data_IF_158336099329
#
_entry.id   IF_158336099329
#
_cell.length_a   1.000
_cell.length_b   1.000
_cell.length_c   1.000
_cell.angle_alpha   90.00
_cell.angle_beta   90.00
_cell.angle_gamma   90.00
#
_symmetry.space_group_name_H-M   'P 1'
#
loop_
_entity.id
_entity.type
_entity.pdbx_description
1 polymer ?
#
# COMPACT_ATOMS: atom_id res chain seq x y z
N UNK A 1 -8.54 8.48 -7.79
CA UNK A 1 -8.72 7.54 -6.19
C UNK A 1 -7.63 8.75 -5.18
N UNK A 2 -8.10 8.28 -3.91
CA UNK A 2 -7.51 9.11 -2.60
C UNK A 2 -7.23 7.91 -1.39
N UNK A 3 -5.87 8.35 -0.90
CA UNK A 3 -5.51 8.05 0.05
C UNK A 3 -5.65 9.11 1.32
N UNK A 4 -5.94 8.26 2.54
CA UNK A 4 -5.76 9.16 3.72
C UNK A 4 -5.99 8.22 5.10
N UNK A 5 -6.11 9.14 6.25
CA UNK A 5 -6.28 8.29 7.47
C UNK A 5 -8.14 8.50 7.79
N UNK A 6 -8.80 7.37 8.07
CA UNK A 6 -10.37 7.37 8.61
C UNK A 6 -10.06 7.87 10.30
N UNK A 7 -11.55 8.47 10.33
CA UNK A 7 -11.99 8.23 11.74
C UNK A 7 -11.50 7.74 12.85
N UNK A 8 -11.04 6.74 12.66
CA UNK A 8 -10.60 5.15 13.55
C UNK A 8 -9.07 5.15 13.40
N UNK A 9 -8.18 5.88 12.68
CA UNK A 9 -7.10 5.92 11.89
C UNK A 9 -6.38 4.73 11.38
N UNK A 10 -7.41 4.65 10.83
CA UNK A 10 -6.82 3.30 9.48
C UNK A 10 -6.97 3.86 8.38
N UNK A 11 -5.73 3.40 7.40
CA UNK A 11 -5.84 4.16 5.84
C UNK A 11 -6.99 3.21 5.29
N UNK A 12 -7.04 4.72 4.60
CA UNK A 12 -8.02 3.93 3.79
C UNK A 12 -7.78 4.27 2.01
N UNK A 13 -8.01 3.54 1.26
CA UNK A 13 -8.33 4.02 -0.30
C UNK A 13 -9.43 4.31 -1.03
N UNK A 14 -9.98 5.53 -0.93
CA UNK A 14 -11.44 5.96 -1.71
C UNK A 14 -11.21 6.27 -3.38
N UNK A 15 -11.84 5.50 -4.03
CA UNK A 15 -12.00 5.80 -5.67
C UNK A 15 -13.49 5.94 -5.75
N UNK A 16 -13.66 6.04 -6.76
CA UNK A 16 -15.43 6.60 -7.02
C UNK A 16 -16.25 5.42 -6.01
N UNK A 17 -16.65 4.09 -6.34
CA UNK A 17 -17.31 3.48 -5.91
C UNK A 17 -17.07 2.36 -5.28
N UNK A 18 -15.85 2.72 -4.21
CA UNK A 18 -15.82 1.59 -3.47
C UNK A 18 -14.57 2.36 -2.51
N UNK A 19 -14.80 2.20 -1.18
CA UNK A 19 -13.87 2.43 -0.06
C UNK A 19 -12.41 0.88 0.35
N UNK A 20 -11.55 0.88 0.01
CA UNK A 20 -10.73 -0.33 0.63
C UNK A 20 -10.24 0.81 1.74
N UNK A 21 -10.18 -0.29 2.89
CA UNK A 21 -9.43 -0.22 4.21
C UNK A 21 -8.46 -1.28 4.78
N UNK A 22 -6.92 -0.49 4.75
CA UNK A 22 -5.85 -1.42 4.60
C UNK A 22 -5.48 -1.49 6.55
N UNK A 23 -6.15 -2.01 7.17
CA UNK A 23 -6.08 -2.74 8.40
C UNK A 23 -5.62 -3.94 8.99
N UNK A 24 -5.53 -4.41 9.93
CA UNK A 24 -4.86 -6.05 10.11
C UNK A 24 -5.43 -7.00 9.03
N UNK A 25 -6.35 -6.36 8.82
CA UNK A 25 -7.65 -7.48 7.47
C UNK A 25 -7.66 -6.65 6.25
N UNK A 26 -7.47 -6.40 4.94
CA UNK A 26 -7.95 -5.57 4.13
C UNK A 26 -9.37 -5.92 3.57
N UNK A 27 -10.05 -4.36 3.79
CA UNK A 27 -11.59 -5.22 3.50
C UNK A 27 -12.27 -3.64 2.11
N UNK A 28 -13.29 -4.05 1.45
CA UNK A 28 -13.52 -3.22 0.40
C UNK A 28 -15.44 -3.01 0.70
N UNK A 29 -15.29 -1.75 0.95
CA UNK A 29 -17.03 -1.38 1.00
C UNK A 29 -17.38 -2.61 2.97
N UNK A 30 -18.03 -2.96 2.78
CA UNK A 30 -18.53 -4.10 4.34
C UNK A 30 -17.56 -5.30 3.49
N UNK A 31 -16.79 -5.93 3.39
CA UNK A 31 -16.40 -7.01 2.81
C UNK A 31 -14.66 -7.28 3.33
N UNK A 32 -14.92 -8.39 3.81
CA UNK A 32 -13.41 -8.55 4.18
C UNK A 32 -12.57 -9.18 3.82
N UNK A 33 -11.45 -9.30 2.77
CA UNK A 33 -10.68 -10.39 2.08
C UNK A 33 -9.90 -11.23 3.04
N UNK A 34 -10.27 -12.45 2.44
CA UNK A 34 -10.09 -13.68 3.45
C UNK A 34 -8.12 -13.67 2.89
N UNK A 35 -7.85 -13.44 2.58
CA UNK A 35 -6.53 -13.92 1.77
C UNK A 35 -6.48 -13.96 0.49
N UNK A 36 -6.40 -15.22 -0.45
CA UNK A 36 -5.84 -16.22 -1.44
C UNK A 36 -7.39 -16.15 -2.48
N UNK A 37 -6.83 -15.29 -3.28
CA UNK A 37 -8.37 -15.86 -4.42
C UNK A 37 -8.67 -14.67 -5.09
N UNK A 38 -9.19 -14.50 -6.04
CA UNK A 38 -9.98 -13.52 -6.70
C UNK A 38 -10.92 -12.53 -6.67
N UNK A 39 -11.29 -11.52 -6.64
CA UNK A 39 -12.71 -10.66 -5.93
C UNK A 39 -12.79 -9.36 -6.88
N UNK A 40 -14.39 -9.48 -7.16
CA UNK A 40 -14.55 -8.16 -7.44
C UNK A 40 -15.62 -7.33 -7.05
N UNK A 41 -15.68 -6.43 -6.08
CA UNK A 41 -16.12 -5.60 -5.23
C UNK A 41 -16.37 -4.49 -5.27
N UNK A 42 -17.55 -3.68 -6.09
CA UNK A 42 -17.87 -2.07 -6.28
C UNK A 42 -16.82 -1.68 -7.42
N UNK A 43 -16.82 -2.45 -8.08
CA UNK A 43 -15.71 -2.12 -9.65
C UNK A 43 -14.19 -2.15 -8.93
N UNK A 44 -13.90 -2.71 -8.08
CA UNK A 44 -12.20 -2.60 -7.97
C UNK A 44 -11.87 -4.11 -8.40
N UNK A 45 -11.47 -4.84 -9.03
CA UNK A 45 -11.03 -6.21 -9.20
C UNK A 45 -9.62 -6.25 -8.25
N UNK A 46 -9.42 -7.53 -7.50
CA UNK A 46 -8.40 -7.91 -6.15
C UNK A 46 -7.97 -9.04 -6.39
N UNK A 47 -6.64 -9.51 -7.02
CA UNK A 47 -6.10 -10.32 -6.82
C UNK A 47 -5.23 -10.57 -5.31
N UNK A 48 -5.55 -11.39 -4.51
CA UNK A 48 -4.69 -11.74 -3.01
C UNK A 48 -4.13 -12.70 -3.46
N UNK A 49 -2.64 -12.53 -3.25
CA UNK A 49 -1.57 -13.61 -3.62
C UNK A 49 -1.56 -14.72 -2.29
N UNK A 50 -1.67 -14.12 -1.03
CA UNK A 50 -1.20 -14.40 0.21
C UNK A 50 -1.70 -13.78 1.20
N UNK A 51 -1.52 -13.99 2.34
CA UNK A 51 -2.35 -13.19 4.09
C UNK A 51 -1.45 -11.62 3.73
N UNK A 52 -2.35 -10.41 3.51
CA UNK A 52 -1.63 -9.56 3.77
C UNK A 52 -1.12 -8.97 2.45
N UNK A 53 -1.38 -9.34 1.15
CA UNK A 53 -0.52 -9.22 -0.10
C UNK A 53 -1.75 -9.40 -1.19
N UNK A 54 -1.67 -8.25 -1.43
CA UNK A 54 -3.15 -8.21 -3.10
C UNK A 54 -2.04 -7.22 -3.78
N UNK A 55 -3.08 -7.40 -5.00
CA UNK A 55 -2.86 -6.26 -6.11
C UNK A 55 -4.42 -6.01 -6.21
N UNK A 56 -4.80 -4.95 -6.53
CA UNK A 56 -5.72 -4.15 -6.59
C UNK A 56 -5.67 -3.40 -7.86
N UNK A 57 -7.01 -3.76 -8.91
CA UNK A 57 -7.05 -2.82 -10.07
C UNK A 57 -8.44 -2.13 -9.94
N UNK A 58 -7.93 -0.95 -9.72
CA UNK A 58 -9.28 -0.06 -9.34
C UNK A 58 -8.82 1.44 -10.33
N UNK A 59 -9.52 1.81 -10.47
CA UNK A 59 -10.01 3.04 -12.08
C UNK A 59 -8.95 2.56 -13.08
N UNK A 60 -8.27 3.33 -13.04
CA UNK A 60 -7.03 2.91 -14.38
C UNK A 60 -5.25 3.04 -13.80
N UNK A 61 -5.59 2.50 -12.73
CA UNK A 61 -4.38 2.40 -11.63
C UNK A 61 -3.78 0.76 -10.77
N UNK A 62 -3.19 0.18 -11.44
CA UNK A 62 -2.50 -1.13 -10.48
C UNK A 62 -1.98 -0.56 -9.22
N UNK A 63 -2.57 -0.84 -8.52
CA UNK A 63 -2.03 -0.42 -6.95
C UNK A 63 -1.50 -2.26 -6.16
N UNK A 64 -0.38 -2.29 -5.69
CA UNK A 64 -0.41 -3.37 -4.41
C UNK A 64 -0.35 -3.02 -2.86
N UNK A 65 -0.91 -3.96 -2.46
CA UNK A 65 -1.01 -3.59 -0.89
C UNK A 65 -0.28 -4.55 -0.31
N UNK A 66 0.87 -4.99 0.78
CA UNK A 66 1.76 -5.36 1.67
C UNK A 66 1.82 -4.81 2.87
N UNK A 67 1.62 -6.15 3.80
CA UNK A 67 2.05 -5.85 5.04
C UNK A 67 3.32 -6.40 5.36
N UNK A 68 4.60 -5.85 5.41
CA UNK A 68 5.75 -6.53 5.48
C UNK A 68 5.89 -6.66 7.03
N UNK A 69 5.32 -8.07 7.54
CA UNK A 69 5.67 -9.21 8.47
C UNK A 69 6.67 -10.03 8.61
N UNK A 70 7.18 -9.84 6.85
CA UNK A 70 8.20 -11.45 6.67
C UNK A 70 9.00 -10.86 4.93
N UNK A 71 9.55 -11.75 4.43
CA UNK A 71 10.49 -11.08 3.25
C UNK A 71 9.28 -11.93 2.27
N UNK A 72 9.51 -11.57 1.23
CA UNK A 72 8.38 -11.93 -0.14
C UNK A 72 8.82 -12.69 -0.76
N UNK A 73 8.53 -13.86 -1.48
CA UNK A 73 8.60 -14.64 -2.16
C UNK A 73 9.45 -14.24 -3.61
N UNK A 74 9.89 -14.73 -4.38
CA UNK A 74 10.58 -14.18 -5.76
C UNK A 74 9.52 -13.81 -6.39
N UNK A 75 8.42 -15.16 -6.32
CA UNK A 75 7.03 -15.21 -6.93
C UNK A 75 5.97 -13.76 -6.45
N UNK A 76 6.36 -13.91 -5.28
CA UNK A 76 5.36 -12.62 -5.16
C UNK A 76 6.10 -11.35 -5.33
N UNK A 77 7.49 -11.30 -5.19
CA UNK A 77 7.74 -10.10 -5.61
C UNK A 77 7.67 -9.69 -7.34
N UNK A 78 7.93 -10.37 -8.36
CA UNK A 78 7.18 -10.63 -9.68
C UNK A 78 5.59 -10.26 -10.08
N UNK A 79 5.00 -10.50 -9.35
CA UNK A 79 3.97 -10.17 -9.63
C UNK A 79 3.17 -9.07 -8.68
N UNK A 80 4.10 -8.64 -7.73
CA UNK A 80 3.91 -7.12 -7.35
C UNK A 80 5.29 -5.93 -8.46
N UNK A 81 5.43 -6.29 -8.98
CA UNK A 81 6.64 -5.82 -10.16
C UNK A 81 5.58 -5.24 -11.34
N UNK A 82 4.24 -5.80 -11.03
CA UNK A 82 3.40 -4.86 -11.90
C UNK A 82 2.22 -3.62 -11.34
N UNK A 83 2.62 -3.56 -10.65
CA UNK A 83 1.84 -2.49 -9.26
C UNK A 83 2.85 -1.02 -9.81
N UNK A 84 1.76 -0.07 -9.94
CA UNK A 84 2.18 1.51 -10.76
C UNK A 84 2.15 1.83 -8.90
N UNK A 85 1.26 1.95 -8.06
CA UNK A 85 1.41 2.25 -6.73
C UNK A 85 1.59 1.38 -5.94
N UNK A 86 2.50 1.45 -4.62
CA UNK A 86 2.53 0.17 -3.85
C UNK A 86 1.91 1.07 -2.44
N UNK A 87 1.05 0.50 -1.44
CA UNK A 87 0.69 0.77 0.03
C UNK A 87 1.78 -0.37 0.60
N UNK A 88 1.93 0.37 1.62
CA UNK A 88 3.10 0.00 2.45
C UNK A 88 3.22 0.14 3.92
N UNK A 89 2.45 -1.12 4.54
CA UNK A 89 2.88 -1.23 6.30
C UNK A 89 3.87 -1.98 6.85
N UNK A 90 4.40 -0.79 7.73
CA UNK A 90 5.54 -1.25 8.11
C UNK A 90 5.63 -1.48 9.32
N UNK A 91 4.89 -2.96 10.20
CA UNK A 91 4.81 -3.27 11.22
C UNK A 91 5.86 -4.64 11.38
N UNK A 92 6.80 -4.40 10.28
CA UNK A 92 8.05 -5.34 10.30
C UNK A 92 9.42 -4.62 10.23
N UNK A 93 10.53 -5.59 9.42
CA UNK A 93 11.78 -4.92 9.50
C UNK A 93 11.90 -4.22 8.32
N UNK A 94 11.78 -2.49 8.62
CA UNK A 94 11.96 -1.68 7.34
C UNK A 94 12.79 -2.12 6.42
N UNK A 95 14.30 -2.25 6.83
CA UNK A 95 15.02 -2.50 5.58
C UNK A 95 14.64 -3.50 4.70
N UNK A 96 14.33 -4.63 5.30
CA UNK A 96 13.77 -5.53 4.25
C UNK A 96 12.69 -5.43 3.31
N UNK A 97 11.56 -4.24 4.13
CA UNK A 97 10.76 -3.42 3.20
C UNK A 97 10.89 -2.33 2.48
N UNK A 98 12.36 -2.00 2.38
CA UNK A 98 13.07 -1.48 1.60
C UNK A 98 13.86 -1.84 0.70
N UNK A 99 14.14 -2.96 0.74
CA UNK A 99 15.09 -3.98 -0.05
C UNK A 99 14.06 -4.29 -1.57
N UNK A 100 12.69 -4.80 -0.82
CA UNK A 100 11.82 -4.97 -1.27
C UNK A 100 10.95 -4.15 -2.45
N UNK A 101 10.72 -2.90 -1.65
CA UNK A 101 10.12 -1.91 -2.80
C UNK A 101 11.00 -1.30 -3.63
N UNK A 102 12.15 -2.02 -3.44
CA UNK A 102 13.51 -1.14 -4.33
C UNK A 102 13.59 -2.04 -5.51
N UNK A 103 12.83 -3.78 -5.37
CA UNK A 103 13.19 -4.46 -6.20
C UNK A 103 11.64 -4.33 -6.87
N UNK A 104 10.13 -3.87 -6.41
CA UNK A 104 9.22 -3.88 -6.99
C UNK A 104 9.24 -2.42 -8.00
N UNK A 105 10.01 -1.97 -7.40
CA UNK A 105 9.82 -0.33 -8.57
C UNK A 105 8.49 0.51 -8.84
N UNK A 106 8.32 0.73 -7.84
CA UNK A 106 6.59 1.36 -7.92
C UNK A 106 7.22 2.81 -8.22
N UNK A 107 6.01 3.33 -8.71
CA UNK A 107 5.98 4.92 -9.44
C UNK A 107 5.94 5.59 -7.88
N UNK A 108 4.72 4.94 -7.14
CA UNK A 108 4.25 5.56 -5.99
C UNK A 108 4.59 4.86 -4.77
N UNK A 109 5.24 4.86 -4.02
CA UNK A 109 5.15 4.16 -2.43
C UNK A 109 4.32 5.29 -1.61
N UNK A 110 3.45 4.58 -1.02
CA UNK A 110 2.60 4.55 0.27
C UNK A 110 2.83 4.28 1.41
N UNK A 111 4.14 5.12 2.72
CA UNK A 111 4.20 4.07 3.72
C UNK A 111 3.12 4.29 5.02
N UNK A 112 2.72 3.41 5.87
CA UNK A 112 1.96 3.49 6.78
C UNK A 112 2.91 2.94 7.70
N UNK A 113 2.95 3.77 9.12
CA UNK A 113 4.12 2.95 10.68
C UNK A 113 4.43 4.15 11.36
N UNK A 114 5.25 3.74 12.32
CA UNK A 114 5.70 4.51 13.44
C UNK A 114 6.75 5.96 12.92
N UNK A 115 7.19 6.72 14.44
CA UNK A 115 8.25 7.74 13.46
C UNK A 115 9.38 6.86 13.11
N UNK A 116 9.64 5.94 14.52
CA UNK A 116 11.15 4.79 14.34
C UNK A 116 11.06 4.62 12.74
N UNK A 117 10.26 4.21 12.30
CA UNK A 117 10.38 3.36 10.96
C UNK A 117 10.10 4.69 10.04
N UNK A 118 9.70 5.43 9.84
CA UNK A 118 9.67 6.70 9.12
C UNK A 118 11.37 7.15 9.22
N UNK A 119 11.64 7.24 10.35
CA UNK A 119 13.68 7.68 10.67
C UNK A 119 14.59 6.55 9.80
N UNK A 120 14.13 5.08 9.87
CA UNK A 120 14.88 4.24 9.20
C UNK A 120 15.13 4.62 7.47
N UNK A 121 13.47 4.70 7.24
CA UNK A 121 13.15 4.87 5.95
C UNK A 121 14.38 6.34 5.21
N UNK A 122 14.26 7.09 6.12
CA UNK A 122 14.78 8.72 5.45
C UNK A 122 16.33 7.98 5.72
N UNK A 123 16.93 7.69 6.78
CA UNK A 123 18.52 6.99 6.82
C UNK A 123 18.59 5.93 5.46
N UNK A 124 17.46 5.30 5.07
CA UNK A 124 17.96 4.14 3.97
C UNK A 124 18.06 5.74 2.69
N UNK A 125 17.76 6.73 2.88
CA UNK A 125 17.59 7.35 1.60
C UNK A 125 16.86 7.83 0.61
N UNK A 126 15.34 7.32 1.26
CA UNK A 126 13.97 7.48 0.95
C UNK A 126 13.35 9.53 1.42
N UNK A 127 13.28 9.74 0.03
CA UNK A 127 12.66 11.31 0.68
C UNK A 127 11.20 11.25 0.65
N UNK A 128 10.81 11.06 2.06
CA UNK A 128 9.13 11.17 2.04
C UNK A 128 8.78 12.39 2.19
N UNK A 129 7.64 12.46 1.42
CA UNK A 129 6.45 13.43 1.59
C UNK A 129 5.35 13.47 2.65
N UNK A 130 5.31 13.57 3.40
CA UNK A 130 4.49 14.04 4.57
C UNK A 130 2.89 14.95 4.65
N UNK A 131 1.87 14.01 4.48
CA UNK A 131 0.20 14.41 4.59
C UNK A 131 -0.55 14.06 5.09
N UNK A 132 -1.65 14.52 5.28
CA UNK A 132 -2.89 13.27 6.12
C UNK A 132 -3.88 12.91 4.94
N UNK A 133 -3.40 13.16 3.41
CA UNK A 133 -3.92 12.52 2.57
C UNK A 133 -3.24 12.68 1.19
N UNK A 134 -3.19 11.56 0.46
CA UNK A 134 -2.80 11.76 -1.28
C UNK A 134 -3.88 11.67 -2.22
N UNK A 135 -3.98 12.67 -3.12
CA UNK A 135 -4.76 12.15 -4.28
C UNK A 135 -3.91 11.79 -5.07
N UNK A 136 -4.42 10.53 -6.01
CA UNK A 136 -3.44 9.98 -6.51
C UNK A 136 -4.65 10.25 -8.45
N UNK A 137 -3.71 10.80 -8.99
CA UNK A 137 -4.45 10.63 -10.35
C UNK A 137 -3.26 9.93 -11.46
N UNK A 138 -3.77 9.99 -12.71
CA UNK A 138 -2.84 8.76 -13.83
C UNK A 138 -1.42 9.63 -13.72
N UNK A 139 -1.69 11.06 -13.96
CA UNK A 139 -0.22 11.95 -14.53
C UNK A 139 0.13 11.86 -13.00
N UNK A 140 0.20 11.59 -12.05
CA UNK A 140 1.28 11.66 -10.46
C UNK A 140 1.45 10.41 -10.55
N UNK A 141 1.24 9.29 -11.40
CA UNK A 141 2.27 7.88 -11.62
C UNK A 141 3.73 8.39 -12.92
N UNK A 142 3.76 9.33 -13.02
CA UNK A 142 4.57 9.57 -14.31
C UNK A 142 6.40 9.49 -13.78
N UNK A 143 6.02 9.82 -12.15
CA UNK A 143 7.22 10.53 -11.10
C UNK A 143 7.36 9.44 -10.52
N UNK A 144 8.06 9.24 -9.47
CA UNK A 144 8.53 8.53 -8.36
C UNK A 144 8.78 9.34 -6.98
N UNK A 145 7.38 9.19 -6.51
CA UNK A 145 7.21 10.12 -5.37
C UNK A 145 7.16 8.84 -4.18
N UNK A 146 7.59 8.98 -2.67
CA UNK A 146 7.07 8.32 -1.23
C UNK A 146 6.50 9.30 -0.81
N UNK A 147 5.32 8.12 -0.09
CA UNK A 147 4.47 9.26 0.81
C UNK A 147 4.32 8.37 2.45
N UNK A 148 4.58 9.23 3.28
CA UNK A 148 4.19 8.60 4.48
C UNK A 148 3.33 9.28 5.76
N UNK A 149 2.26 8.13 6.12
CA UNK A 149 1.22 8.58 6.87
C UNK A 149 1.51 7.61 8.47
N UNK A 150 1.77 8.62 9.73
CA UNK A 150 2.00 8.26 10.48
C UNK A 150 1.20 7.48 11.54
N UNK A 151 1.50 6.28 11.83
CA UNK A 151 0.72 5.43 13.29
C UNK A 151 0.24 6.30 14.20
N UNK A 152 -1.14 6.03 15.02
CA UNK A 152 -1.10 7.25 16.51
C UNK A 152 -0.74 5.98 17.31
N UNK A 153 -0.79 4.74 16.89
CA UNK A 153 0.27 3.47 17.57
C UNK A 153 1.78 3.34 18.21
N UNK A 154 2.53 4.35 19.14
CA UNK A 154 3.91 4.01 19.51
C UNK A 154 3.37 3.42 20.93
#
# INVERSE_FOLDING_TARGET
MQFSKNKKNEIELKTKNATVIFDHKVAINDVELEGAGEYEIGGVSVEGIDDNLYVFQAEDVVLGAVDFKQKMSKEHLEKMSSCEALFVRLDGNVEDAIEQVNQIEPKISIYFGSNDARAKLVSGGIDLIEQDSVKLTRSDLEEERAYFFQSEND
#
